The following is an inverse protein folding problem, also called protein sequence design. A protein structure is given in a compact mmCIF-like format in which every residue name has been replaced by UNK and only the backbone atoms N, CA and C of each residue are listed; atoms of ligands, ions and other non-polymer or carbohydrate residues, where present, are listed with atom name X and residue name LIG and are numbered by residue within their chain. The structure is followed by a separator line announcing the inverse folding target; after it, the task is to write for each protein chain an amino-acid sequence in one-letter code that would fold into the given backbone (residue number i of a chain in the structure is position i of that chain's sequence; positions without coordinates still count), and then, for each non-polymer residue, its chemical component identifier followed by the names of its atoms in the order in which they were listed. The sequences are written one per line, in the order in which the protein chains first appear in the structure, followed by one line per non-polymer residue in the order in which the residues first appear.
data_IF_883710974046
#
_entry.id   IF_883710974046
#
_cell.length_a   1.000
_cell.length_b   1.000
_cell.length_c   1.000
_cell.angle_alpha   90.00
_cell.angle_beta   90.00
_cell.angle_gamma   90.00
#
_symmetry.space_group_name_H-M   'P 1'
#
loop_
_entity.id
_entity.type
_entity.pdbx_description
1 polymer ?
#
# COMPACT_ATOMS: atom_id res chain seq x y z
N UNK A 1 14.61 23.76 14.80
CA UNK A 1 14.81 22.99 13.97
C UNK A 1 14.00 23.07 12.50
N UNK A 2 15.27 22.93 11.52
CA UNK A 2 14.95 23.44 10.22
C UNK A 2 13.45 22.50 9.57
N UNK A 3 12.66 22.72 8.92
CA UNK A 3 11.61 22.12 8.45
C UNK A 3 12.56 21.43 7.44
N UNK A 4 13.34 21.09 6.77
CA UNK A 4 14.04 19.75 6.27
C UNK A 4 14.40 18.79 7.17
N UNK A 5 14.72 19.30 8.50
CA UNK A 5 14.81 17.88 9.31
C UNK A 5 13.57 17.04 10.22
N UNK A 6 12.32 17.33 9.61
CA UNK A 6 11.47 16.94 9.82
C UNK A 6 10.65 15.79 8.65
N UNK A 7 10.95 16.19 7.12
CA UNK A 7 10.46 15.69 6.49
C UNK A 7 10.56 14.36 6.14
N UNK A 8 9.31 13.40 5.96
CA UNK A 8 9.12 11.82 5.60
C UNK A 8 9.15 11.95 4.46
N UNK A 9 9.09 10.74 3.42
CA UNK A 9 8.00 10.28 2.33
C UNK A 9 6.83 9.38 3.11
N UNK A 10 5.38 9.36 3.07
CA UNK A 10 4.44 8.72 3.22
C UNK A 10 3.85 7.69 2.21
N UNK A 11 4.31 6.31 2.41
CA UNK A 11 3.90 5.51 1.29
C UNK A 11 3.27 4.80 1.62
N UNK A 12 1.93 5.66 0.73
CA UNK A 12 0.68 5.03 0.47
C UNK A 12 0.39 3.61 0.33
N UNK A 13 -0.16 1.98 0.72
CA UNK A 13 -0.32 1.19 0.07
C UNK A 13 -1.71 0.50 0.10
N UNK A 14 -2.10 -0.47 -0.07
CA UNK A 14 -3.50 -1.05 -0.19
C UNK A 14 -3.32 -2.46 -0.37
N UNK A 15 -4.04 -3.37 0.76
CA UNK A 15 -3.97 -4.60 0.70
C UNK A 15 -4.30 -5.35 -0.83
N UNK A 16 -3.67 -6.91 -1.06
CA UNK A 16 -3.64 -6.98 -2.28
C UNK A 16 -5.50 -7.69 -2.52
N UNK A 17 -5.57 -8.28 -2.87
CA UNK A 17 -7.18 -9.23 -3.23
C UNK A 17 -6.73 -10.42 -2.55
N UNK A 18 -5.81 -11.01 -2.60
CA UNK A 18 -5.48 -12.18 -1.36
C UNK A 18 -5.68 -11.71 0.01
N UNK A 19 -4.80 -10.87 -0.03
CA UNK A 19 -4.70 -10.08 1.44
C UNK A 19 -6.48 -9.90 1.95
N UNK A 20 -7.04 -9.57 0.99
CA UNK A 20 -8.77 -8.59 1.48
C UNK A 20 -9.45 -9.88 1.75
N UNK A 21 -9.15 -11.28 0.60
CA UNK A 21 -9.83 -12.48 1.19
C UNK A 21 -9.37 -13.54 2.38
N UNK A 22 -7.79 -13.37 2.57
CA UNK A 22 -7.69 -14.00 3.84
C UNK A 22 -8.09 -12.91 5.10
N UNK A 23 -7.90 -11.79 4.96
CA UNK A 23 -8.87 -11.05 6.41
C UNK A 23 -10.17 -10.92 6.28
N UNK A 24 -11.34 -11.36 5.52
CA UNK A 24 -12.64 -11.78 5.36
C UNK A 24 -13.08 -12.93 5.84
N UNK A 25 -11.94 -14.04 5.52
CA UNK A 25 -11.71 -15.43 5.44
C UNK A 25 -11.28 -16.39 6.18
N UNK A 26 -10.56 -15.44 7.47
CA UNK A 26 -9.43 -16.03 8.13
C UNK A 26 -8.52 -16.93 8.29
N UNK A 27 -8.12 -17.77 6.87
CA UNK A 27 -7.32 -18.64 6.80
C UNK A 27 -7.16 -18.93 4.75
N UNK A 28 -6.35 -19.15 4.52
CA UNK A 28 -5.54 -19.42 3.00
C UNK A 28 -6.67 -20.24 2.30
N UNK A 29 -7.12 -21.52 3.32
CA UNK A 29 -7.12 -22.38 2.70
C UNK A 29 -9.40 -22.40 2.35
N UNK A 30 -9.73 -21.12 3.34
CA UNK A 30 -11.02 -21.06 3.13
C UNK A 30 -11.19 -19.81 1.82
N UNK A 31 -9.97 -18.96 1.82
CA UNK A 31 -10.13 -17.67 0.86
C UNK A 31 -9.94 -18.75 -0.69
N UNK A 32 -8.73 -19.69 -0.64
CA UNK A 32 -9.04 -20.14 -1.82
C UNK A 32 -10.14 -21.10 -2.35
N UNK A 33 -10.82 -21.80 -1.29
CA UNK A 33 -11.65 -22.65 -1.57
C UNK A 33 -13.12 -21.52 -1.95
N UNK A 34 -13.32 -20.24 -1.73
CA UNK A 34 -14.04 -18.98 -1.98
C UNK A 34 -14.07 -19.29 -3.41
N UNK A 35 -12.70 -18.93 -3.79
CA UNK A 35 -12.33 -18.71 -4.78
C UNK A 35 -12.65 -19.44 -6.49
N UNK A 36 -12.42 -20.82 -5.81
CA UNK A 36 -12.55 -22.18 -6.86
C UNK A 36 -13.76 -22.14 -7.09
N UNK A 37 -14.83 -21.94 -5.79
CA UNK A 37 -15.88 -21.60 -6.17
C UNK A 37 -16.72 -21.18 -7.12
N UNK A 38 -16.51 -20.08 -7.24
CA UNK A 38 -17.08 -18.41 -8.30
C UNK A 38 -15.75 -19.14 -9.77
N UNK A 39 -15.16 -19.96 -9.84
CA UNK A 39 -14.29 -20.36 -10.73
C UNK A 39 -13.16 -19.49 -11.24
N UNK A 40 -12.95 -18.85 -9.96
CA UNK A 40 -11.41 -17.99 -10.45
C UNK A 40 -10.22 -19.07 -10.14
N UNK A 41 -9.07 -18.74 -10.96
CA UNK A 41 -7.87 -19.31 -10.43
C UNK A 41 -7.33 -18.76 -9.54
N UNK A 42 -6.86 -19.33 -8.56
CA UNK A 42 -6.06 -19.00 -7.31
C UNK A 42 -4.53 -18.53 -7.74
N UNK A 43 -4.20 -19.32 -8.53
CA UNK A 43 -2.68 -19.12 -8.72
C UNK A 43 -2.35 -17.77 -9.23
N UNK A 44 -3.52 -17.13 -9.59
CA UNK A 44 -3.23 -15.28 -10.41
C UNK A 44 -3.02 -14.80 -9.11
N UNK A 45 -4.09 -15.33 -8.47
CA UNK A 45 -4.03 -14.12 -6.61
C UNK A 45 -3.09 -14.20 -6.19
N UNK A 46 -1.85 -15.38 -6.09
CA UNK A 46 -0.91 -15.73 -5.49
C UNK A 46 0.60 -15.18 -6.29
N UNK A 47 0.56 -15.11 -7.59
CA UNK A 47 1.39 -14.23 -8.41
C UNK A 47 1.04 -12.77 -8.36
N UNK A 48 0.05 -12.40 -8.10
CA UNK A 48 -0.05 -10.88 -7.71
C UNK A 48 0.38 -10.66 -6.82
N UNK A 49 -0.09 -11.24 -5.61
CA UNK A 49 0.42 -11.05 -3.95
C UNK A 49 2.16 -10.86 -4.01
N UNK A 50 2.57 -11.93 -4.91
CA UNK A 50 4.33 -12.31 -4.64
C UNK A 50 4.79 -11.03 -5.27
N UNK A 51 4.22 -10.71 -6.69
CA UNK A 51 4.44 -9.41 -7.21
C UNK A 51 4.51 -8.35 -6.54
N UNK A 52 3.51 -7.69 -6.24
CA UNK A 52 3.11 -6.62 -5.42
C UNK A 52 4.31 -6.87 -4.18
N UNK A 53 4.41 -8.02 -3.36
CA UNK A 53 5.03 -8.10 -2.61
C UNK A 53 6.87 -7.74 -2.57
N UNK A 54 7.11 -8.37 -3.59
CA UNK A 54 8.63 -7.62 -4.07
C UNK A 54 8.40 -6.50 -4.37
N UNK A 55 7.27 -5.84 -5.36
CA UNK A 55 7.48 -4.48 -5.52
C UNK A 55 7.65 -3.22 -4.21
N UNK A 56 7.09 -4.01 -3.18
CA UNK A 56 6.95 -3.31 -1.92
C UNK A 56 7.73 -3.43 -1.15
N UNK A 57 9.27 -4.56 -1.28
CA UNK A 57 10.33 -4.42 -0.87
C UNK A 57 11.23 -3.54 -1.49
N UNK A 58 11.43 -3.56 -2.57
CA UNK A 58 12.22 -2.71 -3.72
C UNK A 58 11.92 -1.03 -3.10
N UNK A 59 10.76 -0.73 -3.31
CA UNK A 59 10.44 0.58 -2.73
C UNK A 59 10.60 1.10 -1.20
N UNK A 60 10.15 -0.07 -0.31
CA UNK A 60 10.53 0.31 1.08
C UNK A 60 12.22 -0.05 0.89
N UNK A 61 13.01 -0.94 0.44
CA UNK A 61 14.64 -0.39 0.64
C UNK A 61 15.14 0.78 -0.04
N UNK A 62 14.37 1.34 -0.87
CA UNK A 62 14.70 2.51 -1.46
C UNK A 62 14.75 3.74 -0.82
N UNK A 63 13.13 3.71 -0.13
CA UNK A 63 12.97 4.36 1.18
C UNK A 63 13.92 4.72 2.39
N UNK A 64 14.25 3.47 2.80
CA UNK A 64 15.15 3.37 3.49
C UNK A 64 16.54 3.65 3.57
N UNK A 65 17.13 3.78 2.03
CA UNK A 65 18.20 4.21 1.85
C UNK A 65 18.20 6.22 1.60
N UNK A 66 17.21 6.40 1.51
CA UNK A 66 17.22 7.89 1.41
C UNK A 66 16.62 8.59 2.33
N UNK A 67 16.01 7.68 3.62
CA UNK A 67 15.93 8.85 4.83
C UNK A 67 14.36 8.26 5.53
N UNK A 68 13.82 9.12 6.47
CA UNK A 68 12.82 8.89 7.34
C UNK A 68 11.62 8.66 6.00
N UNK A 69 11.31 7.45 6.43
CA UNK A 69 9.67 7.12 5.67
C UNK A 69 8.60 6.46 6.69
N UNK A 70 7.23 6.64 6.01
CA UNK A 70 5.98 5.74 7.21
C UNK A 70 5.26 4.68 5.84
N UNK A 71 5.01 3.42 6.06
CA UNK A 71 4.08 3.49 5.46
C UNK A 71 2.67 3.15 6.12
N UNK A 72 1.69 3.28 5.42
CA UNK A 72 0.16 3.24 5.65
C UNK A 72 -0.78 2.56 4.89
N UNK A 73 -1.39 2.00 5.54
CA UNK A 73 -2.23 1.21 4.77
C UNK A 73 -3.76 2.17 3.88
N UNK A 74 -4.22 2.03 2.72
CA UNK A 74 -5.10 3.11 2.82
C UNK A 74 -6.60 3.10 3.11
N UNK A 75 -6.47 2.25 4.07
CA UNK A 75 -7.61 2.13 5.36
C UNK A 75 -7.41 3.17 6.37
N UNK A 76 -6.28 3.55 6.36
CA UNK A 76 -5.81 4.62 7.85
C UNK A 76 -5.67 6.08 7.27
N UNK A 77 -5.72 6.04 5.52
CA UNK A 77 -5.17 7.47 4.70
C UNK A 77 -6.40 8.31 5.20
N UNK A 78 -7.93 7.84 5.40
CA UNK A 78 -8.31 9.47 5.95
C UNK A 78 -8.27 9.98 7.40
N UNK A 79 -7.96 9.30 7.95
CA UNK A 79 -7.53 9.47 9.18
C UNK A 79 -6.11 10.11 9.74
N UNK A 80 -5.25 10.06 8.78
CA UNK A 80 -3.88 10.28 8.49
C UNK A 80 -3.71 11.83 8.15
N UNK A 81 -3.06 12.47 9.60
CA UNK A 81 -2.58 14.21 9.04
C UNK A 81 -1.18 13.86 8.66
N UNK A 82 -0.86 14.59 7.22
CA UNK A 82 0.07 14.93 7.10
C UNK A 82 0.49 16.13 7.44
N UNK A 83 2.08 16.36 7.15
CA UNK A 83 2.60 17.21 7.90
C UNK A 83 2.71 18.10 6.33
N UNK A 84 2.70 19.05 6.48
CA UNK A 84 2.97 20.37 5.49
C UNK A 84 3.96 20.52 4.04
N UNK A 85 5.23 19.28 4.70
CA UNK A 85 6.19 19.12 4.23
C UNK A 85 6.12 17.85 3.53
N UNK A 86 5.56 16.77 3.84
CA UNK A 86 5.34 15.46 3.44
C UNK A 86 5.45 15.27 2.04
N UNK A 87 6.19 14.20 1.70
CA UNK A 87 6.21 13.64 0.28
C UNK A 87 5.70 12.21 0.17
N UNK A 88 4.16 11.91 -0.47
CA UNK A 88 3.52 11.36 -0.76
C UNK A 88 3.76 10.22 -1.62
N UNK A 89 3.62 8.84 -1.64
CA UNK A 89 4.37 7.84 -2.59
C UNK A 89 2.82 6.75 -2.50
N UNK A 90 2.57 6.44 -3.70
CA UNK A 90 1.39 5.50 -3.62
C UNK A 90 2.09 4.54 -4.31
N UNK A 91 1.68 2.99 -3.98
CA UNK A 91 1.72 1.81 -4.21
C UNK A 91 0.57 0.89 -4.29
N UNK A 92 -0.10 0.27 -5.18
CA UNK A 92 -1.11 -0.25 -5.24
C UNK A 92 -1.01 -0.85 -6.57
N UNK A 93 -1.93 -1.80 -6.75
CA UNK A 93 -2.11 -2.95 -8.00
C UNK A 93 -1.76 -2.53 -9.33
N UNK A 94 -2.11 -1.54 -9.36
CA UNK A 94 -2.05 -0.45 -10.79
C UNK A 94 -1.02 0.92 -10.92
N UNK A 95 -0.18 0.80 -9.73
CA UNK A 95 1.12 1.77 -9.79
C UNK A 95 0.15 3.07 -8.59
N UNK A 96 -0.97 3.10 -8.61
CA UNK A 96 -1.90 4.12 -7.78
C UNK A 96 -2.37 3.63 -6.89
N UNK A 97 -2.68 4.48 -5.67
CA UNK A 97 -3.70 4.23 -4.59
C UNK A 97 -4.63 5.18 -5.17
N UNK A 98 -5.89 5.26 -5.39
CA UNK A 98 -6.97 5.72 -5.77
C UNK A 98 -7.28 6.97 -4.93
N UNK A 99 -7.84 7.99 -5.17
CA UNK A 99 -8.36 8.81 -4.39
C UNK A 99 -7.12 9.46 -3.59
N UNK A 100 -6.14 8.97 -3.54
CA UNK A 100 -5.15 9.30 -2.07
C UNK A 100 -5.00 10.77 -2.43
N UNK A 101 -5.32 11.67 -3.64
CA UNK A 101 -5.24 13.17 -3.62
C UNK A 101 -6.12 13.58 -3.14
N UNK A 102 -7.30 13.19 -3.05
CA UNK A 102 -8.53 14.01 -1.71
C UNK A 102 -8.12 14.46 -0.71
N UNK A 103 -6.77 13.72 -0.03
CA UNK A 103 -6.89 13.72 1.43
C UNK A 103 -5.38 14.77 1.36
N UNK A 104 -4.43 15.30 0.77
CA UNK A 104 -3.61 15.70 0.60
C UNK A 104 -4.01 17.51 0.26
N UNK A 105 -3.48 17.74 0.98
CA UNK A 105 -3.18 19.50 0.98
C UNK A 105 -2.05 20.08 0.58
N UNK A 106 -1.43 20.15 -0.30
CA UNK A 106 -0.61 20.92 -0.99
C UNK A 106 1.13 19.51 -0.91
N UNK A 107 0.86 18.70 -0.34
CA UNK A 107 1.76 17.52 -0.70
C UNK A 107 1.83 16.83 -2.09
N UNK A 108 3.17 16.80 -2.30
CA UNK A 108 3.61 16.04 -3.72
C UNK A 108 3.15 14.71 -3.54
N UNK A 109 2.20 13.84 -4.63
CA UNK A 109 2.47 12.74 -5.14
C UNK A 109 2.92 11.88 -6.30
N UNK A 110 3.35 11.07 -5.55
CA UNK A 110 4.57 10.23 -6.77
C UNK A 110 3.79 8.91 -6.68
#
# INVERSE_FOLDING_TARGET
MSAAENRKVVLVTRQTRLEELVARYQTLGQAQFYLEHLGADFTDYLRENEAYASSLRVVAEALQAWGRYQIIDRAHLTNYIFAGDDIVVTLGQDGMVVNTLKYLDGQPLI
#
